data_IF_507411043826
#
_entry.id   IF_507411043826
#
_cell.length_a   1.000
_cell.length_b   1.000
_cell.length_c   1.000
_cell.angle_alpha   90.00
_cell.angle_beta   90.00
_cell.angle_gamma   90.00
#
_symmetry.space_group_name_H-M   'P 1'
#
loop_
_entity.id
_entity.type
_entity.pdbx_description
1 polymer ?
#
# COMPACT_ATOMS: atom_id res chain seq x y z
N UNK A 1 -0.11 4.20 -16.45
CA UNK A 1 -0.10 3.12 -15.27
C UNK A 1 -1.36 3.55 -15.09
N UNK A 2 -2.72 2.82 -14.25
CA UNK A 2 -3.90 3.07 -14.23
C UNK A 2 -3.58 3.57 -12.40
N UNK A 3 -3.56 5.08 -12.35
CA UNK A 3 -3.25 6.04 -11.03
C UNK A 3 -4.54 5.61 -10.24
N UNK A 4 -4.99 5.92 -9.25
CA UNK A 4 -5.76 6.13 -8.08
C UNK A 4 -4.93 7.04 -7.30
N UNK A 5 -6.04 8.24 -6.63
CA UNK A 5 -5.53 9.16 -5.53
C UNK A 5 -5.32 8.18 -4.08
N UNK A 6 -5.71 6.85 -4.29
CA UNK A 6 -5.64 5.97 -2.82
C UNK A 6 -4.64 4.98 -3.15
N UNK A 7 -3.38 4.94 -2.24
CA UNK A 7 -2.47 4.00 -1.91
C UNK A 7 -3.03 2.75 -2.11
N UNK A 8 -2.79 1.30 -2.51
CA UNK A 8 -3.10 0.09 -2.65
C UNK A 8 -1.70 -0.36 -2.82
N UNK A 9 -2.13 -2.04 -2.18
CA UNK A 9 -1.12 -2.71 -2.03
C UNK A 9 -1.16 -3.79 -3.74
N UNK A 10 -2.49 -3.63 -4.29
CA UNK A 10 -2.42 -4.60 -5.20
C UNK A 10 -2.21 -3.24 -6.56
N UNK A 11 -1.36 -3.25 -7.07
CA UNK A 11 -1.69 -2.12 -8.51
C UNK A 11 -2.91 -2.54 -9.36
N UNK A 12 -3.42 -1.25 -9.62
CA UNK A 12 -4.70 -1.46 -10.64
C UNK A 12 -4.29 -2.14 -12.02
N UNK A 13 -3.10 -2.03 -12.21
CA UNK A 13 -2.52 -3.01 -14.23
C UNK A 13 -2.70 -4.59 -13.31
N UNK A 14 -2.12 -4.92 -12.43
CA UNK A 14 -2.31 -6.22 -11.44
C UNK A 14 -3.64 -6.54 -11.59
N UNK A 15 -4.62 -6.00 -11.12
CA UNK A 15 -5.92 -6.07 -10.98
C UNK A 15 -6.62 -6.34 -12.34
N UNK A 16 -6.25 -5.27 -13.31
CA UNK A 16 -6.64 -5.64 -14.48
C UNK A 16 -6.05 -7.44 -15.09
N UNK A 17 -5.30 -7.64 -15.00
CA UNK A 17 -4.30 -8.69 -15.33
C UNK A 17 -5.23 -10.06 -14.62
N UNK A 18 -5.45 -10.19 -13.75
CA UNK A 18 -5.94 -11.19 -12.41
C UNK A 18 -7.62 -11.17 -12.93
N UNK A 19 -8.42 -10.11 -13.44
CA UNK A 19 -9.78 -9.80 -13.82
C UNK A 19 -9.95 -10.41 -15.24
N UNK A 20 -8.67 -10.60 -15.82
CA UNK A 20 -8.64 -10.57 -17.85
C UNK A 20 -8.82 -9.74 -18.19
N UNK A 21 -8.99 -8.40 -17.62
CA UNK A 21 -9.29 -6.93 -18.69
C UNK A 21 -8.10 -6.78 -19.48
N UNK A 22 -8.40 -6.26 -20.41
CA UNK A 22 -7.64 -5.45 -21.39
C UNK A 22 -6.76 -4.04 -21.15
N UNK A 23 -5.66 -4.30 -21.04
CA UNK A 23 -4.62 -3.37 -20.25
C UNK A 23 -4.71 -1.71 -20.87
N UNK A 24 -4.31 -1.66 -22.19
CA UNK A 24 -4.02 -0.69 -22.30
C UNK A 24 -6.16 -0.19 -22.50
N UNK A 25 -6.73 -0.89 -22.53
CA UNK A 25 -8.77 0.01 -22.19
C UNK A 25 -9.00 0.27 -20.83
N UNK A 26 -8.41 -0.86 -19.95
CA UNK A 26 -7.97 -0.52 -18.45
C UNK A 26 -7.47 0.88 -17.96
N UNK A 27 -6.25 1.21 -18.66
CA UNK A 27 -5.56 2.25 -18.60
C UNK A 27 -6.48 3.40 -19.37
N UNK A 28 -7.66 3.65 -19.83
CA UNK A 28 -8.25 4.55 -20.31
C UNK A 28 -7.80 4.60 -21.71
N UNK A 29 -7.17 3.51 -22.89
CA UNK A 29 -6.72 3.73 -23.79
C UNK A 29 -6.90 3.29 -25.33
N UNK A 30 -6.84 3.18 -26.07
CA UNK A 30 -7.20 2.64 -27.37
C UNK A 30 -6.22 3.40 -28.80
N UNK A 31 -5.60 2.11 -29.33
CA UNK A 31 -4.75 1.94 -30.27
C UNK A 31 -5.48 1.35 -31.85
N UNK A 32 -5.68 2.11 -32.72
CA UNK A 32 -5.70 1.36 -34.27
C UNK A 32 -4.74 0.59 -34.52
N UNK A 33 -3.75 0.44 -34.32
CA UNK A 33 -2.93 -0.88 -34.61
C UNK A 33 -3.12 -2.01 -33.90
N UNK A 34 -2.68 -1.92 -32.52
CA UNK A 34 -2.76 -3.20 -31.50
C UNK A 34 -4.42 -2.63 -30.75
N UNK A 35 -5.21 -3.39 -30.56
CA UNK A 35 -6.06 -3.42 -29.40
C UNK A 35 -6.92 -2.23 -30.21
N UNK A 36 -7.45 -2.80 -31.30
CA UNK A 36 -8.51 -1.63 -32.30
C UNK A 36 -9.67 -1.75 -31.12
N UNK A 37 -9.67 -0.38 -30.99
CA UNK A 37 -10.80 0.21 -29.96
C UNK A 37 -12.34 -0.64 -30.48
N UNK A 38 -13.00 -1.12 -31.42
CA UNK A 38 -13.84 -1.12 -32.20
C UNK A 38 -14.41 -2.92 -32.47
N UNK A 39 -14.50 -3.37 -30.83
CA UNK A 39 -15.49 -4.60 -30.34
C UNK A 39 -15.70 -4.46 -28.87
N UNK A 40 -16.86 -4.12 -28.51
CA UNK A 40 -17.66 -4.54 -27.10
C UNK A 40 -16.67 -3.68 -26.05
N UNK A 41 -15.84 -3.91 -25.82
CA UNK A 41 -14.96 -3.12 -24.07
C UNK A 41 -14.77 -1.62 -24.27
N UNK A 42 -15.61 -1.01 -23.62
CA UNK A 42 -15.47 0.24 -23.40
C UNK A 42 -14.81 0.79 -22.45
N UNK A 43 -13.91 1.88 -22.78
CA UNK A 43 -12.56 2.46 -21.56
C UNK A 43 -13.14 2.91 -20.44
N UNK A 44 -11.93 2.05 -19.72
CA UNK A 44 -12.38 2.99 -18.20
C UNK A 44 -11.41 3.70 -17.90
N UNK A 45 -12.38 4.77 -17.01
CA UNK A 45 -11.88 6.38 -16.99
C UNK A 45 -11.14 6.38 -15.76
N UNK A 46 -10.78 7.52 -15.11
CA UNK A 46 -10.30 7.74 -14.12
C UNK A 46 -11.61 8.08 -13.13
N UNK A 47 -12.31 8.60 -12.97
CA UNK A 47 -13.16 9.29 -12.57
C UNK A 47 -14.45 9.07 -12.63
N UNK A 48 -15.50 8.50 -11.59
CA UNK A 48 -17.08 8.31 -11.52
C UNK A 48 -17.93 9.22 -12.61
N UNK A 49 -17.31 10.82 -12.32
CA UNK A 49 -18.16 11.34 -13.02
C UNK A 49 -18.07 11.26 -14.54
N UNK A 50 -16.89 11.01 -14.98
CA UNK A 50 -16.48 10.93 -16.39
C UNK A 50 -17.58 9.76 -17.26
N UNK A 51 -18.22 8.79 -16.61
CA UNK A 51 -19.21 7.72 -17.14
C UNK A 51 -19.99 7.71 -16.08
N UNK A 52 -21.02 7.85 -16.34
CA UNK A 52 -22.38 7.39 -15.41
C UNK A 52 -22.39 5.98 -14.88
N UNK A 53 -22.40 4.97 -16.12
CA UNK A 53 -22.98 3.65 -16.32
C UNK A 53 -21.76 3.04 -15.68
N UNK A 54 -20.23 3.51 -16.42
CA UNK A 54 -19.03 2.72 -15.58
C UNK A 54 -18.61 2.71 -14.40
N UNK A 55 -18.17 1.61 -13.70
CA UNK A 55 -17.31 1.50 -12.93
C UNK A 55 -15.84 2.43 -13.12
N UNK A 56 -15.01 3.42 -12.10
CA UNK A 56 -14.02 4.06 -12.57
C UNK A 56 -12.86 3.43 -12.07
N UNK A 57 -11.76 3.76 -12.48
CA UNK A 57 -10.21 3.31 -11.42
C UNK A 57 -10.33 3.33 -9.82
N UNK A 58 -10.67 5.09 -9.69
CA UNK A 58 -10.99 5.46 -8.63
C UNK A 58 -11.76 4.83 -7.47
N UNK A 59 -12.84 3.75 -8.14
CA UNK A 59 -13.76 3.08 -7.39
C UNK A 59 -13.60 1.87 -7.22
N UNK A 60 -12.11 0.72 -8.44
CA UNK A 60 -11.54 0.46 -8.10
C UNK A 60 -10.90 0.35 -7.08
N UNK A 61 -9.67 1.68 -7.15
CA UNK A 61 -8.87 1.60 -5.89
C UNK A 61 -9.53 1.62 -4.42
N UNK A 62 -10.43 2.55 -4.71
CA UNK A 62 -10.76 2.29 -3.35
C UNK A 62 -11.53 1.29 -2.46
N UNK A 63 -11.96 0.16 -3.55
CA UNK A 63 -12.70 -1.15 -2.91
C UNK A 63 -11.49 -1.61 -3.21
N UNK A 64 -9.73 -2.23 -3.85
CA UNK A 64 -9.31 -2.66 -3.46
C UNK A 64 -7.97 -2.22 -2.02
N UNK A 65 -8.34 -1.01 -1.84
CA UNK A 65 -7.82 -0.58 -0.83
C UNK A 65 -8.72 -1.03 0.85
N UNK A 66 -9.83 -1.00 1.05
CA UNK A 66 -11.17 -1.37 1.93
C UNK A 66 -10.75 -3.21 1.90
N UNK A 67 -10.40 -4.47 0.55
CA UNK A 67 -10.61 -5.17 0.72
C UNK A 67 -8.54 -5.38 1.12
N UNK A 68 -7.78 -5.18 1.10
CA UNK A 68 -6.61 -5.32 1.83
C UNK A 68 -6.96 -4.75 3.25
N UNK A 69 -7.31 -3.96 3.70
CA UNK A 69 -7.31 -3.13 5.08
C UNK A 69 -8.27 -4.75 5.87
N UNK A 70 -9.62 -4.49 5.32
CA UNK A 70 -9.96 -5.73 5.79
C UNK A 70 -9.53 -7.01 5.97
N UNK A 71 -9.00 -7.95 4.84
CA UNK A 71 -8.20 -8.64 5.30
C UNK A 71 -6.95 -8.70 6.65
N UNK A 72 -6.18 -7.76 6.11
CA UNK A 72 -5.76 -7.03 7.07
C UNK A 72 -5.91 -7.23 8.24
N UNK A 73 -7.22 -6.69 8.56
CA UNK A 73 -8.03 -6.57 10.09
C UNK A 73 -8.01 -7.96 10.61
N UNK A 74 -8.46 -9.05 9.41
CA UNK A 74 -8.82 -10.15 10.03
C UNK A 74 -7.85 -11.23 10.21
N UNK A 75 -6.79 -11.09 9.30
CA UNK A 75 -5.50 -11.68 9.69
C UNK A 75 -4.91 -10.95 10.86
N UNK A 76 -4.68 -9.63 10.80
CA UNK A 76 -3.50 -8.81 12.22
C UNK A 76 -2.48 -8.95 11.38
N UNK A 77 -2.20 -8.93 10.32
CA UNK A 77 -0.52 -9.18 10.16
C UNK A 77 -1.00 -8.29 7.80
N UNK A 78 -0.79 -7.29 7.02
CA UNK A 78 -1.09 -7.21 6.02
C UNK A 78 -0.40 -8.19 4.58
N UNK A 79 -1.59 -8.47 4.11
CA UNK A 79 -1.02 -9.22 2.92
C UNK A 79 0.28 -9.22 1.88
N UNK A 80 0.67 -7.82 1.91
CA UNK A 80 2.08 -7.31 1.31
C UNK A 80 2.87 -6.66 2.14
N UNK A 81 4.06 -6.20 1.93
CA UNK A 81 4.55 -5.51 2.67
C UNK A 81 3.76 -3.99 2.40
N UNK A 82 3.89 -3.10 3.80
CA UNK A 82 3.75 -1.66 3.92
C UNK A 82 4.42 -1.43 5.47
N UNK A 83 4.38 0.54 4.59
CA UNK A 83 4.82 1.06 6.21
C UNK A 83 3.38 1.70 7.03
N UNK A 84 3.62 1.80 8.36
CA UNK A 84 2.68 2.12 9.59
C UNK A 84 3.55 2.95 9.80
N UNK A 85 3.17 4.22 9.75
CA UNK A 85 3.27 5.17 10.16
C UNK A 85 3.16 5.94 11.31
N UNK A 86 1.91 5.44 12.17
CA UNK A 86 1.17 5.84 13.20
C UNK A 86 0.56 4.88 13.93
N UNK A 87 1.06 3.84 14.55
CA UNK A 87 0.90 2.98 15.46
C UNK A 87 0.74 3.51 16.99
N UNK A 88 -0.38 4.27 17.53
CA UNK A 88 -0.20 4.50 18.47
C UNK A 88 -0.81 2.76 19.69
N UNK A 89 0.26 3.06 20.99
CA UNK A 89 0.08 2.08 21.63
C UNK A 89 0.37 2.28 22.83
N UNK A 90 -1.20 2.40 24.31
CA UNK A 90 -0.51 2.25 25.63
C UNK A 90 -0.01 1.42 25.74
N UNK A 91 1.55 2.12 27.09
CA UNK A 91 2.50 1.58 27.28
C UNK A 91 2.39 0.38 28.15
N UNK A 92 2.75 -0.99 28.37
CA UNK A 92 2.27 -1.36 29.24
C UNK A 92 2.60 -1.28 30.58
N UNK A 93 1.34 -0.86 31.67
CA UNK A 93 1.50 -0.91 32.68
C UNK A 93 1.00 -2.38 33.55
N UNK A 94 1.36 -2.19 34.80
CA UNK A 94 1.02 -3.37 36.03
C UNK A 94 -0.70 -3.11 36.20
N UNK A 95 -1.04 -4.62 36.75
CA UNK A 95 -2.28 -4.77 36.68
C UNK A 95 -2.89 -4.20 38.04
N UNK A 96 -2.08 -3.83 38.74
CA UNK A 96 -1.76 -2.88 40.13
C UNK A 96 -1.91 -1.43 39.82
N UNK A 97 -2.64 -0.70 39.66
CA UNK A 97 -2.27 0.45 39.31
C UNK A 97 -1.13 1.60 40.54
N UNK A 98 -1.21 0.98 41.64
CA UNK A 98 -0.25 1.32 42.73
C UNK A 98 1.09 1.24 42.77
N UNK A 99 1.40 0.10 41.81
CA UNK A 99 3.00 -0.52 41.26
C UNK A 99 3.13 0.27 40.22
N UNK A 100 3.95 1.54 40.59
CA UNK A 100 5.12 1.97 39.23
C UNK A 100 6.30 1.33 38.77
N UNK A 101 6.35 1.37 37.14
CA UNK A 101 7.18 0.41 37.10
C UNK A 101 8.21 1.69 36.70
N UNK A 102 9.30 1.14 36.91
CA UNK A 102 10.89 2.00 37.10
C UNK A 102 11.38 1.83 35.70
N UNK A 103 11.45 2.64 34.93
CA UNK A 103 12.77 2.27 33.73
C UNK A 103 12.60 1.52 32.16
N UNK A 104 10.89 1.27 32.03
CA UNK A 104 10.54 0.72 31.14
C UNK A 104 10.85 -0.48 31.02
N UNK A 105 11.11 -0.95 32.22
CA UNK A 105 11.86 -2.89 32.44
C UNK A 105 10.49 -3.72 32.68
N UNK A 106 10.97 -5.13 32.37
CA UNK A 106 10.13 -5.88 33.00
C UNK A 106 10.77 -6.40 34.33
N UNK A 107 9.93 -7.50 35.10
CA UNK A 107 10.27 -8.15 36.19
C UNK A 107 11.89 -9.06 35.82
N UNK A 108 12.45 -8.86 34.91
CA UNK A 108 13.40 -9.46 34.36
C UNK A 108 14.79 -8.35 34.01
N UNK A 109 14.33 -7.18 34.16
CA UNK A 109 15.23 -6.21 33.34
C UNK A 109 15.43 -6.01 32.06
N UNK A 110 14.22 -6.79 31.31
CA UNK A 110 14.23 -6.27 29.55
C UNK A 110 13.39 -5.33 29.35
N UNK A 111 13.49 -4.63 28.40
CA UNK A 111 12.59 -3.73 27.61
C UNK A 111 10.99 -4.38 27.57
N UNK A 112 10.26 -4.10 28.03
CA UNK A 112 8.49 -3.97 28.23
C UNK A 112 8.16 -4.19 26.44
N UNK A 113 7.49 -5.64 26.32
CA UNK A 113 6.93 -5.31 25.11
C UNK A 113 5.91 -4.99 24.74
N UNK A 114 5.75 -4.08 23.72
CA UNK A 114 4.56 -3.57 23.03
C UNK A 114 4.14 -4.35 22.15
N UNK A 115 2.56 -4.70 21.58
CA UNK A 115 2.18 -5.35 20.61
C UNK A 115 1.77 -4.20 19.63
N UNK A 116 2.37 -4.77 18.45
CA UNK A 116 1.93 -3.74 17.20
C UNK A 116 0.17 -3.77 16.67
N UNK A 117 -0.34 -3.23 16.39
CA UNK A 117 -1.55 -3.52 15.12
C UNK A 117 -1.28 -4.60 14.42
N UNK A 118 -0.54 -4.89 13.76
CA UNK A 118 -0.20 -5.61 12.93
C UNK A 118 1.02 -6.57 12.97
N UNK A 119 0.73 -7.83 12.80
CA UNK A 119 2.35 -8.61 13.05
C UNK A 119 3.10 -8.68 11.73
N UNK A 120 4.00 -9.73 11.46
CA UNK A 120 4.70 -9.84 10.59
C UNK A 120 5.77 -8.83 10.37
N UNK A 121 6.41 -7.99 11.55
CA UNK A 121 7.17 -7.22 11.40
C UNK A 121 8.25 -7.90 10.53
N UNK A 122 9.16 -6.56 9.53
CA UNK A 122 10.11 -6.98 8.78
C UNK A 122 11.28 -6.21 9.33
N UNK A 123 10.73 -4.92 9.87
CA UNK A 123 12.25 -4.17 10.41
C UNK A 123 11.18 -2.79 10.97
N UNK A 124 11.91 -2.16 12.00
CA UNK A 124 11.50 -0.70 12.62
C UNK A 124 11.99 0.21 11.86
N UNK A 125 11.41 1.30 11.11
CA UNK A 125 11.50 2.25 11.09
C UNK A 125 10.43 3.72 10.46
N UNK A 126 10.86 4.61 9.49
CA UNK A 126 10.53 5.11 8.59
C UNK A 126 10.42 5.25 7.50
N UNK A 127 9.38 5.09 6.46
CA UNK A 127 9.65 5.22 5.10
C UNK A 127 10.44 6.58 4.80
N UNK A 128 11.59 6.20 3.80
CA UNK A 128 12.21 7.40 3.45
C UNK A 128 12.20 7.13 1.99
N UNK A 129 12.42 8.47 1.12
CA UNK A 129 12.55 8.32 -0.07
C UNK A 129 13.67 9.40 -0.59
N UNK A 130 14.54 8.79 -1.81
CA UNK A 130 15.86 9.59 -2.20
C UNK A 130 15.68 9.55 -3.69
N UNK A 131 15.68 10.90 -4.57
CA UNK A 131 15.75 11.36 -5.31
C UNK A 131 17.28 10.63 -6.00
N UNK A 132 17.34 9.79 -7.17
CA UNK A 132 18.13 9.25 -8.36
C UNK A 132 18.08 10.28 -8.93
N UNK A 133 17.50 10.26 -9.87
CA UNK A 133 17.55 11.26 -11.45
C UNK A 133 16.49 10.90 -12.03
N UNK A 134 16.00 12.42 -12.60
CA UNK A 134 14.54 11.92 -13.87
C UNK A 134 15.44 11.70 -15.23
N UNK A 135 14.43 10.35 -15.75
CA UNK A 135 14.92 9.70 -17.11
C UNK A 135 14.22 10.62 -18.23
N UNK A 136 14.88 10.97 -19.14
CA UNK A 136 14.31 11.48 -20.55
C UNK A 136 14.81 10.57 -21.79
N UNK A 137 14.68 11.54 -22.33
CA UNK A 137 14.71 10.59 -24.06
C UNK A 137 16.54 10.77 -24.45
N UNK A 138 17.18 9.98 -24.17
CA UNK A 138 18.53 9.78 -24.19
C UNK A 138 19.33 10.57 -23.49
N UNK A 139 18.78 10.78 -22.64
CA UNK A 139 19.40 11.11 -21.00
C UNK A 139 20.38 10.88 -20.35
N UNK A 140 21.46 11.46 -19.80
CA UNK A 140 22.45 11.26 -18.87
C UNK A 140 22.23 11.92 -17.46
N UNK A 141 22.61 11.17 -16.24
CA UNK A 141 22.84 9.47 -16.14
C UNK A 141 21.87 8.74 -16.32
N UNK A 142 20.39 9.19 -16.60
CA UNK A 142 18.95 8.27 -16.75
C UNK A 142 18.82 8.63 -18.06
N UNK A 143 18.35 7.24 -18.71
CA UNK A 143 17.62 7.73 -19.83
C UNK A 143 16.42 6.72 -20.14
N UNK A 144 15.15 7.05 -20.50
CA UNK A 144 14.09 6.93 -21.21
C UNK A 144 13.77 6.11 -22.76
N UNK A 145 13.81 5.00 -22.84
CA UNK A 145 13.79 4.87 -24.52
C UNK A 145 12.61 3.51 -24.40
N UNK A 146 11.63 3.77 -25.72
CA UNK A 146 10.59 3.06 -26.66
C UNK A 146 11.16 2.39 -27.30
N UNK A 147 10.90 0.98 -27.42
CA UNK A 147 11.07 -0.33 -28.81
C UNK A 147 9.85 -0.82 -28.68
N UNK A 148 9.59 -1.10 -30.09
CA UNK A 148 8.87 -1.99 -30.53
C UNK A 148 9.70 -3.23 -30.52
N UNK A 149 8.97 -4.39 -29.76
CA UNK A 149 9.67 -5.97 -29.65
C UNK A 149 9.70 -6.12 -31.27
N UNK A 150 8.79 -6.78 -32.15
CA UNK A 150 7.93 -7.18 -33.18
C UNK A 150 7.73 -6.65 -34.46
N UNK A 151 8.26 -5.19 -34.69
CA UNK A 151 8.87 -4.76 -35.41
C UNK A 151 7.22 -4.35 -36.53
N UNK A 152 6.20 -4.39 -35.73
CA UNK A 152 4.53 -3.56 -36.27
C UNK A 152 4.20 -2.48 -36.20
N UNK A 153 5.28 -2.01 -35.75
CA UNK A 153 5.12 0.15 -36.30
C UNK A 153 4.44 0.28 -34.58
N UNK A 154 4.35 -0.65 -33.44
CA UNK A 154 4.24 -0.18 -32.44
C UNK A 154 4.89 -0.48 -31.04
N UNK A 155 5.67 0.66 -30.25
CA UNK A 155 6.43 0.69 -29.24
C UNK A 155 6.01 0.09 -28.03
N UNK A 156 5.30 -1.02 -28.18
CA UNK A 156 5.21 -1.78 -26.47
C UNK A 156 5.88 -1.72 -25.58
N UNK A 157 7.13 -1.28 -25.16
CA UNK A 157 7.81 -1.26 -24.61
C UNK A 157 8.91 0.21 -24.15
N UNK A 158 8.94 0.24 -22.53
CA UNK A 158 9.41 1.54 -21.88
C UNK A 158 10.52 0.67 -20.97
N UNK A 159 12.38 0.80 -21.69
CA UNK A 159 13.21 0.85 -21.36
C UNK A 159 13.54 2.04 -20.23
N UNK A 160 13.41 2.04 -18.78
CA UNK A 160 14.08 2.86 -18.00
C UNK A 160 15.44 2.49 -17.29
N UNK A 161 16.80 3.27 -17.92
CA UNK A 161 18.04 3.24 -17.28
C UNK A 161 18.80 4.17 -16.40
N UNK A 162 19.10 3.82 -15.15
CA UNK A 162 20.22 5.15 -14.76
C UNK A 162 21.34 4.55 -14.62
N UNK A 163 22.70 5.29 -14.47
CA UNK A 163 23.99 4.74 -13.79
C UNK A 163 24.30 5.50 -12.36
N UNK A 164 25.25 5.22 -12.29
CA UNK A 164 25.21 5.72 -10.76
C UNK A 164 24.40 5.44 -9.08
N UNK A 165 23.73 4.00 -9.48
CA UNK A 165 22.84 3.83 -8.33
C UNK A 165 24.01 3.15 -7.55
N UNK A 166 23.79 3.59 -5.93
CA UNK A 166 24.93 2.94 -5.00
C UNK A 166 23.95 1.73 -4.13
N UNK A 167 22.64 1.48 -4.26
CA UNK A 167 22.54 0.49 -3.60
C UNK A 167 22.25 -0.67 -4.72
N UNK A 168 22.33 -2.18 -3.86
CA UNK A 168 22.41 -3.29 -4.50
C UNK A 168 21.26 -3.91 -4.15
N UNK A 169 20.54 -3.19 -3.81
CA UNK A 169 18.56 -3.85 -3.61
C UNK A 169 17.88 -3.45 -4.70
N UNK A 170 17.37 -3.74 -5.92
CA UNK A 170 16.88 -3.44 -7.11
C UNK A 170 15.21 -3.37 -6.48
N UNK A 171 15.27 -3.59 -5.90
CA UNK A 171 13.35 -4.07 -4.85
C UNK A 171 13.35 -2.25 -4.45
N UNK A 172 14.31 -1.41 -3.83
CA UNK A 172 14.24 -0.24 -3.34
C UNK A 172 13.94 0.48 -4.32
N UNK A 173 14.16 0.58 -5.87
CA UNK A 173 14.46 1.41 -6.54
C UNK A 173 12.93 1.53 -7.43
N UNK A 174 12.45 2.31 -7.46
CA UNK A 174 10.99 2.78 -8.02
C UNK A 174 10.88 3.81 -8.68
N UNK A 175 10.14 3.54 -10.15
CA UNK A 175 9.74 4.55 -10.91
C UNK A 175 8.61 5.48 -10.95
N UNK A 176 8.61 6.57 -10.88
CA UNK A 176 7.25 7.88 -11.07
C UNK A 176 7.16 8.51 -11.82
N UNK A 177 6.05 9.33 -11.77
CA UNK A 177 5.78 10.71 -12.50
C UNK A 177 6.50 11.97 -11.83
N UNK A 178 7.42 12.52 -13.32
CA UNK A 178 7.98 13.43 -12.50
C UNK A 178 6.86 14.46 -11.63
N UNK A 179 7.18 15.39 -11.22
CA UNK A 179 7.46 16.51 -10.04
C UNK A 179 6.28 15.96 -8.82
N UNK A 180 6.35 14.47 -8.39
CA UNK A 180 5.74 13.81 -7.42
C UNK A 180 6.19 13.58 -6.09
N UNK A 181 7.79 13.70 -6.08
CA UNK A 181 8.35 13.44 -4.90
C UNK A 181 8.57 12.25 -4.66
N UNK A 182 8.57 11.57 -5.18
CA UNK A 182 8.23 9.56 -5.06
C UNK A 182 6.75 9.43 -3.72
N UNK A 183 5.66 10.23 -4.08
CA UNK A 183 4.42 9.89 -3.53
C UNK A 183 4.14 8.37 -3.99
N UNK A 184 3.98 7.23 -3.52
CA UNK A 184 3.28 6.46 -3.96
C UNK A 184 2.33 6.37 -5.09
N UNK A 185 0.80 7.06 -4.79
CA UNK A 185 0.09 7.61 -5.55
C UNK A 185 0.40 7.93 -7.49
N UNK A 186 1.87 7.84 -7.21
CA UNK A 186 2.48 8.49 -8.72
C UNK A 186 3.67 7.19 -9.06
N UNK A 187 3.40 6.32 -8.24
CA UNK A 187 4.27 4.74 -8.79
C UNK A 187 4.02 3.96 -9.63
N UNK A 188 5.15 4.29 -11.03
CA UNK A 188 4.61 3.33 -12.24
C UNK A 188 5.11 1.73 -12.04
N UNK A 189 4.03 1.28 -11.55
CA UNK A 189 3.79 -0.17 -11.12
C UNK A 189 2.80 -1.30 -12.37
N UNK A 190 2.91 -2.17 -12.40
CA UNK A 190 4.26 -3.07 -11.82
C UNK A 190 4.91 -3.25 -12.80
N UNK A 191 6.59 -3.16 -12.86
CA UNK A 191 7.50 -3.60 -13.73
C UNK A 191 7.63 -4.57 -14.56
N UNK A 192 7.69 -5.07 -15.65
CA UNK A 192 8.44 -6.12 -16.23
C UNK A 192 9.47 -6.95 -15.87
N UNK A 193 10.51 -6.07 -15.76
CA UNK A 193 11.73 -6.71 -15.65
C UNK A 193 12.22 -5.35 -14.73
N UNK A 194 13.64 -5.99 -13.54
CA UNK A 194 14.18 -4.74 -13.30
C UNK A 194 15.80 -5.49 -12.88
N UNK A 195 16.89 -4.87 -12.77
CA UNK A 195 17.82 -5.63 -12.38
C UNK A 195 18.76 -3.84 -12.27
N UNK A 196 19.66 -4.73 -11.29
CA UNK A 196 20.86 -3.47 -11.05
C UNK A 196 22.28 -4.37 -11.53
N UNK A 197 22.84 -3.90 -13.03
CA UNK A 197 24.42 -4.63 -13.49
C UNK A 197 25.49 -3.40 -12.91
N UNK A 198 26.28 -3.49 -12.11
CA UNK A 198 27.84 -2.84 -12.13
C UNK A 198 27.17 -1.12 -12.15
N UNK A 199 26.08 -1.27 -10.90
CA UNK A 199 25.16 0.69 -10.20
C UNK A 199 24.61 1.04 -11.57
N UNK A 200 24.39 0.31 -12.68
CA UNK A 200 23.56 0.67 -13.46
C UNK A 200 21.95 -0.19 -13.12
N UNK A 201 20.87 0.56 -12.97
CA UNK A 201 20.18 -0.05 -12.84
C UNK A 201 18.66 0.51 -14.04
N UNK A 202 18.37 -1.06 -14.70
CA UNK A 202 17.61 -0.65 -15.63
C UNK A 202 16.19 -1.44 -15.26
N UNK A 203 14.86 -0.80 -16.11
CA UNK A 203 13.74 -1.47 -15.34
C UNK A 203 13.03 -1.41 -17.30
N UNK A 204 11.87 -2.07 -17.26
CA UNK A 204 11.22 -2.64 -18.33
C UNK A 204 9.90 -2.25 -17.82
N UNK A 205 9.30 -1.33 -18.66
CA UNK A 205 7.39 -1.57 -18.72
C UNK A 205 6.97 -1.57 -20.14
N UNK A 206 5.26 -1.44 -19.91
CA UNK A 206 5.09 -1.65 -20.59
C UNK A 206 4.61 0.27 -21.52
N UNK A 207 3.99 0.74 -22.70
CA UNK A 207 4.14 2.01 -22.89
C UNK A 207 2.62 2.44 -22.61
N UNK A 208 1.26 1.53 -22.22
CA UNK A 208 0.09 2.32 -21.36
C UNK A 208 0.58 2.40 -19.96
N UNK A 209 1.62 2.20 -19.61
CA UNK A 209 1.74 2.70 -18.28
C UNK A 209 2.52 3.98 -18.32
N UNK A 210 2.88 4.49 -19.35
CA UNK A 210 3.63 5.83 -19.16
C UNK A 210 2.36 6.67 -20.11
N UNK A 211 1.49 6.62 -19.95
CA UNK A 211 0.29 7.70 -20.45
C UNK A 211 0.79 9.10 -19.78
N UNK A 212 0.18 10.00 -20.06
CA UNK A 212 0.30 11.55 -19.53
C UNK A 212 -1.01 11.30 -18.74
N UNK A 213 -0.82 11.45 -17.43
CA UNK A 213 -1.55 11.84 -16.39
C UNK A 213 -2.41 13.05 -16.88
N UNK A 214 -2.28 14.26 -17.67
CA UNK A 214 -2.95 15.63 -17.49
C UNK A 214 -4.06 14.85 -19.13
N UNK A 215 -3.88 13.58 -19.52
CA UNK A 215 -4.73 13.33 -20.39
C UNK A 215 -6.25 12.62 -19.84
N UNK A 216 -5.67 12.02 -18.80
CA UNK A 216 -6.87 11.26 -17.86
C UNK A 216 -8.08 12.00 -16.89
N UNK A 217 -7.02 13.69 -16.97
CA UNK A 217 -7.77 14.41 -15.98
C UNK A 217 -8.97 15.60 -17.17
N UNK A 218 -8.78 15.24 -18.07
CA UNK A 218 -9.32 16.06 -19.40
C UNK A 218 -11.15 16.01 -19.11
N UNK A 219 -11.43 17.20 -19.07
CA UNK A 219 -13.35 17.24 -19.07
C UNK A 219 -13.78 16.49 -20.35
N UNK A 220 -15.13 15.91 -20.17
CA UNK A 220 -15.65 15.41 -21.39
C UNK A 220 -15.86 16.77 -22.60
N UNK A 221 -15.65 16.64 -23.25
CA UNK A 221 -15.28 18.11 -24.72
C UNK A 221 -16.74 17.38 -25.38
N UNK A 222 -17.61 16.36 -25.71
CA UNK A 222 -18.33 15.98 -26.30
C UNK A 222 -19.70 15.87 -25.82
N UNK A 223 -20.44 16.41 -26.81
CA UNK A 223 -21.67 17.05 -26.48
C UNK A 223 -22.45 15.36 -26.42
N UNK A 224 -22.43 14.56 -26.87
CA UNK A 224 -22.74 12.81 -27.36
C UNK A 224 -21.94 12.02 -27.08
N UNK A 225 -21.75 11.79 -26.03
CA UNK A 225 -21.16 10.35 -25.35
C UNK A 225 -20.04 9.90 -24.80
N UNK A 226 -19.72 10.65 -24.38
CA UNK A 226 -18.22 10.22 -23.25
C UNK A 226 -16.69 11.39 -23.60
N UNK A 227 -15.87 11.04 -22.79
CA UNK A 227 -14.54 11.59 -22.81
C UNK A 227 -13.83 11.03 -24.11
N UNK A 228 -13.31 11.02 -25.01
CA UNK A 228 -12.59 9.79 -25.85
C UNK A 228 -11.62 9.55 -25.32
N UNK A 229 -11.24 8.66 -25.50
CA UNK A 229 -10.22 7.24 -24.78
C UNK A 229 -8.88 8.34 -25.38
N UNK A 230 -7.41 7.87 -25.06
CA UNK A 230 -6.38 8.30 -25.06
C UNK A 230 -5.80 7.29 -26.09
N UNK A 231 -5.19 7.76 -27.67
CA UNK A 231 -4.89 6.84 -28.33
C UNK A 231 -3.56 6.53 -28.15
N UNK A 232 -3.31 5.56 -28.49
CA UNK A 232 -1.83 5.68 -27.60
C UNK A 232 -0.72 5.11 -28.83
N UNK A 233 -1.45 5.15 -30.29
CA UNK A 233 -0.65 5.53 -31.83
C UNK A 233 0.09 6.82 -31.56
N UNK A 234 -0.46 7.98 -30.96
CA UNK A 234 0.57 9.22 -30.54
C UNK A 234 1.42 9.37 -30.07
N UNK A 235 2.11 9.83 -29.95
CA UNK A 235 3.64 10.17 -29.13
C UNK A 235 3.24 11.15 -28.09
N UNK A 236 2.36 12.36 -28.71
CA UNK A 236 2.18 13.38 -27.40
C UNK A 236 1.14 12.44 -26.41
N UNK A 237 0.61 11.20 -26.51
CA UNK A 237 0.45 10.48 -25.34
C UNK A 237 0.62 10.00 -24.31
N UNK A 238 2.32 10.39 -24.26
CA UNK A 238 2.88 9.49 -23.00
C UNK A 238 3.86 10.60 -22.70
N UNK A 239 4.76 10.56 -20.94
CA UNK A 239 5.41 11.31 -20.56
C UNK A 239 6.25 11.25 -21.40
N UNK A 240 6.96 12.56 -21.44
CA UNK A 240 8.28 12.93 -22.02
C UNK A 240 9.30 12.26 -20.90
N UNK A 241 9.08 12.45 -19.35
CA UNK A 241 9.92 12.27 -18.41
C UNK A 241 9.72 11.42 -17.46
N UNK A 242 10.62 11.01 -16.50
CA UNK A 242 10.24 9.80 -15.15
C UNK A 242 11.15 10.35 -14.55
N UNK A 243 10.87 10.27 -13.21
CA UNK A 243 11.75 10.34 -11.64
C UNK A 243 11.78 9.05 -11.09
N UNK A 244 13.43 8.49 -11.12
CA UNK A 244 13.72 7.59 -10.06
C UNK A 244 13.66 7.97 -9.14
N UNK A 245 13.30 7.16 -7.76
CA UNK A 245 13.52 7.19 -6.53
C UNK A 245 13.64 5.77 -5.92
N UNK A 246 14.80 6.28 -4.84
CA UNK A 246 15.57 5.05 -4.15
C UNK A 246 14.32 5.31 -2.85
N UNK A 247 13.42 4.08 -2.47
CA UNK A 247 12.41 4.40 -1.65
C UNK A 247 12.66 2.63 -0.29
N UNK A 248 13.28 3.36 1.04
CA UNK A 248 13.82 2.25 2.08
C UNK A 248 13.32 2.50 2.60
N UNK A 249 14.00 1.92 4.18
CA UNK A 249 13.17 2.08 5.42
C UNK A 249 14.07 2.32 6.15
N UNK A 250 14.05 3.74 6.31
CA UNK A 250 15.35 4.77 7.13
C UNK A 250 15.68 3.79 8.45
N UNK A 251 16.64 3.66 9.00
CA UNK A 251 17.53 2.91 10.50
C UNK A 251 17.71 4.44 10.98
N UNK A 252 17.69 5.27 10.59
CA UNK A 252 18.59 6.44 11.23
C UNK A 252 17.38 7.25 11.76
N UNK A 253 16.19 6.87 11.20
CA UNK A 253 15.02 8.19 11.39
C UNK A 253 14.40 7.16 12.67
N UNK A 254 13.37 8.56 13.59
CA UNK A 254 13.26 7.75 14.68
C UNK A 254 11.83 6.91 14.91
N UNK A 255 12.53 5.37 15.24
CA UNK A 255 11.48 4.32 14.53
C UNK A 255 10.22 4.25 16.17
N UNK A 256 10.60 5.05 17.51
CA UNK A 256 9.35 5.07 18.37
C UNK A 256 9.17 6.55 18.78
N UNK A 257 8.14 6.91 19.11
CA UNK A 257 7.94 8.86 19.82
C UNK A 257 7.17 8.08 21.29
N UNK A 258 8.05 8.24 22.17
CA UNK A 258 7.58 8.45 23.95
C UNK A 258 6.79 9.54 23.89
N UNK A 259 5.79 9.24 25.00
CA UNK A 259 4.47 10.49 25.38
C UNK A 259 4.49 10.51 26.28
N UNK A 260 4.36 11.17 27.21
CA UNK A 260 4.09 11.21 28.87
C UNK A 260 3.12 12.46 28.91
N UNK A 261 1.49 11.98 29.66
CA UNK A 261 0.95 13.27 30.45
C UNK A 261 1.37 13.82 31.24
N UNK A 262 1.29 14.66 31.43
CA UNK A 262 1.58 16.14 32.57
C UNK A 262 1.09 15.55 34.02
N UNK A 263 2.22 15.51 34.75
CA UNK A 263 1.93 14.91 35.94
C UNK A 263 0.94 15.76 37.11
N UNK A 264 -0.10 15.79 37.87
CA UNK A 264 -0.57 16.61 38.12
C UNK A 264 -0.09 16.99 39.49
N UNK A 265 0.71 17.05 40.04
CA UNK A 265 1.55 16.91 41.28
C UNK A 265 2.31 18.18 41.34
N UNK A 266 3.06 18.37 39.76
CA UNK A 266 3.26 19.68 39.48
C UNK A 266 2.19 21.09 39.44
N UNK A 267 1.33 20.82 39.79
CA UNK A 267 -0.26 21.80 39.76
C UNK A 267 -0.16 22.33 40.70
N UNK A 268 1.18 22.74 41.98
CA UNK A 268 1.03 23.94 42.84
C UNK A 268 -0.11 25.36 42.23
N UNK A 269 -1.22 25.34 42.69
CA UNK A 269 -1.82 26.59 42.75
C UNK A 269 -2.47 27.17 41.75
N UNK A 270 -2.44 27.26 40.26
CA UNK A 270 -3.23 27.75 39.36
C UNK A 270 -3.71 27.25 38.26
N UNK A 271 -4.70 26.20 38.03
CA UNK A 271 -5.18 25.37 37.23
C UNK A 271 -5.44 25.90 35.92
N UNK A 272 -6.47 27.02 35.83
CA UNK A 272 -6.19 28.16 34.94
C UNK A 272 -5.39 29.65 34.67
N UNK A 273 -4.48 29.37 33.97
CA UNK A 273 -4.53 30.87 33.35
C UNK A 273 -3.29 30.82 32.31
N UNK A 274 -4.05 29.66 31.33
CA UNK A 274 -3.52 30.10 29.90
C UNK A 274 -3.83 31.14 28.92
N UNK A 275 -3.55 32.32 29.46
CA UNK A 275 -3.32 33.84 28.52
C UNK A 275 -2.56 33.96 27.36
N UNK A 276 -1.89 32.48 27.24
CA UNK A 276 -0.39 32.74 25.82
C UNK A 276 -0.83 31.63 25.46
N UNK A 277 -0.22 31.67 23.86
CA UNK A 277 0.06 30.46 23.22
C UNK A 277 1.23 29.34 24.00
N UNK A 278 1.19 28.03 23.71
CA UNK A 278 2.11 27.14 24.59
C UNK A 278 1.73 27.11 26.04
N UNK A 279 0.27 26.87 26.46
CA UNK A 279 0.00 26.38 27.51
C UNK A 279 0.96 24.70 28.02
N UNK A 280 2.01 24.63 28.97
CA UNK A 280 2.96 23.50 29.01
C UNK A 280 1.58 22.37 29.04
N UNK A 281 0.34 22.66 30.26
CA UNK A 281 -0.32 21.88 30.58
C UNK A 281 -1.03 20.66 29.66
N UNK A 282 -1.22 21.67 28.26
CA UNK A 282 -1.88 21.47 27.36
C UNK A 282 -1.02 20.34 25.87
N UNK A 283 -0.13 20.41 26.28
CA UNK A 283 1.11 19.36 25.49
C UNK A 283 1.56 18.08 26.20
N UNK A 284 1.37 17.11 25.72
CA UNK A 284 1.94 15.83 26.02
C UNK A 284 3.73 15.90 25.77
N UNK A 285 4.80 15.42 27.09
CA UNK A 285 6.21 15.33 26.85
C UNK A 285 6.03 14.45 26.18
N UNK A 286 7.35 14.83 24.80
CA UNK A 286 7.98 13.79 24.02
C UNK A 286 9.68 13.47 23.63
N UNK A 287 9.64 12.35 23.76
CA UNK A 287 10.73 11.65 23.50
C UNK A 287 11.06 10.68 22.35
N UNK A 288 12.51 11.22 21.75
CA UNK A 288 12.58 10.30 20.40
C UNK A 288 12.98 8.84 20.75
N UNK A 289 13.05 7.47 20.17
CA UNK A 289 13.12 6.16 20.80
C UNK A 289 13.79 5.37 19.29
N UNK A 290 14.12 4.17 19.77
CA UNK A 290 14.55 3.22 18.79
C UNK A 290 13.90 2.38 18.94
N UNK A 291 12.47 1.44 17.83
CA UNK A 291 12.09 0.04 18.56
C UNK A 291 12.97 -1.21 17.99
N UNK A 292 13.18 -1.90 18.77
CA UNK A 292 13.98 -3.35 18.73
C UNK A 292 12.47 -4.55 18.07
N UNK A 293 12.91 -5.61 17.37
CA UNK A 293 12.07 -6.66 17.08
C UNK A 293 12.44 -7.96 18.45
N UNK A 294 11.32 -7.98 18.74
CA UNK A 294 11.28 -8.91 19.71
C UNK A 294 10.69 -10.51 19.20
N UNK A 295 9.63 -10.27 18.62
CA UNK A 295 8.85 -11.27 17.67
C UNK A 295 8.11 -10.62 16.22
N UNK A 296 8.79 -10.59 15.58
CA UNK A 296 8.30 -10.76 13.92
C UNK A 296 7.18 -10.78 13.82
N UNK A 297 6.87 -12.34 13.50
CA UNK A 297 5.84 -13.22 13.74
C UNK A 297 4.24 -12.21 14.31
N UNK A 298 4.15 -12.42 15.64
CA UNK A 298 3.12 -11.73 16.77
C UNK A 298 3.06 -10.54 16.65
N UNK A 299 4.17 -9.57 16.05
CA UNK A 299 4.18 -8.01 16.24
C UNK A 299 4.51 -7.72 17.69
N UNK A 300 5.71 -7.92 18.37
CA UNK A 300 6.19 -7.51 19.45
C UNK A 300 7.58 -6.88 19.07
N UNK A 301 7.38 -5.51 19.32
CA UNK A 301 8.16 -4.36 19.46
C UNK A 301 8.88 -4.07 20.96
N UNK A 302 10.02 -3.64 21.25
CA UNK A 302 10.28 -3.06 22.28
C UNK A 302 10.78 -1.60 22.03
N UNK A 303 10.38 -0.93 22.79
CA UNK A 303 10.98 0.58 22.36
C UNK A 303 12.18 0.93 23.66
N UNK A 304 12.47 1.65 23.25
CA UNK A 304 13.73 2.34 24.36
C UNK A 304 14.27 3.73 23.54
N UNK A 305 14.05 4.59 24.93
CA UNK A 305 14.62 6.23 24.37
C UNK A 305 16.00 6.02 23.98
N UNK A 306 16.42 6.94 22.94
CA UNK A 306 17.58 7.12 22.18
C UNK A 306 17.70 7.92 21.18
N UNK A 307 18.85 8.90 20.92
CA UNK A 307 19.41 9.39 19.70
C UNK A 307 20.13 8.81 18.80
N UNK A 308 20.31 9.44 17.20
CA UNK A 308 20.80 8.75 16.33
C UNK A 308 22.04 9.39 16.29
N UNK A 309 23.04 8.94 16.44
CA UNK A 309 24.55 10.07 15.95
C UNK A 309 24.74 9.98 14.74
N UNK A 310 24.66 10.77 14.26
CA UNK A 310 24.88 11.08 12.90
C UNK A 310 26.73 10.60 12.41
N UNK A 311 27.38 11.21 13.11
CA UNK A 311 28.70 11.13 13.14
C UNK A 311 29.11 9.72 13.38
N UNK A 312 28.67 9.06 14.12
CA UNK A 312 29.15 7.77 14.51
C UNK A 312 28.19 6.69 14.32
N UNK A 313 27.14 6.87 13.56
CA UNK A 313 26.19 6.40 12.53
C UNK A 313 25.42 5.26 13.35
N UNK A 314 25.40 5.13 14.65
CA UNK A 314 24.59 4.71 15.50
C UNK A 314 23.79 4.86 16.82
N UNK A 315 23.02 4.38 17.34
CA UNK A 315 21.52 4.54 18.11
C UNK A 315 22.61 4.68 19.36
N UNK A 316 22.60 5.62 20.14
CA UNK A 316 23.13 6.10 21.56
C UNK A 316 21.88 5.91 22.65
N UNK A 317 21.73 4.94 23.50
CA UNK A 317 21.05 5.32 24.89
C UNK A 317 20.68 6.60 25.62
N UNK A 318 19.43 6.70 25.41
CA UNK A 318 19.30 8.27 26.56
C UNK A 318 18.51 7.42 27.61
N UNK A 319 18.70 8.47 28.80
CA UNK A 319 18.14 8.85 29.97
C UNK A 319 16.51 8.94 29.69
N UNK A 320 15.41 8.26 30.23
CA UNK A 320 13.99 9.10 30.40
C UNK A 320 13.75 10.15 30.73
N UNK A 321 13.48 11.10 29.47
CA UNK A 321 12.69 12.61 30.23
C UNK A 321 12.12 12.97 31.30
N UNK A 322 11.21 11.81 31.16
CA UNK A 322 10.15 12.15 32.99
C UNK A 322 11.13 10.66 33.78
N UNK A 323 11.07 10.55 34.89
CA UNK A 323 11.62 9.57 35.62
C UNK A 323 10.60 8.66 35.76
N UNK A 324 9.62 8.38 35.03
CA UNK A 324 9.06 7.13 34.82
C UNK A 324 8.39 6.68 33.44
N UNK A 325 7.77 5.72 33.01
CA UNK A 325 7.20 4.60 32.37
C UNK A 325 6.71 5.79 31.15
N UNK A 326 6.35 5.85 29.86
CA UNK A 326 5.77 6.36 29.10
C UNK A 326 4.38 6.39 29.22
N UNK A 327 3.12 7.15 29.29
CA UNK A 327 1.76 6.47 29.06
C UNK A 327 1.23 5.95 27.15
N UNK A 328 1.81 6.23 26.62
CA UNK A 328 2.05 6.27 25.43
C UNK A 328 3.35 5.97 24.13
N UNK A 329 2.95 5.33 23.43
CA UNK A 329 4.43 5.03 22.28
C UNK A 329 3.70 5.06 20.82
N UNK A 330 4.13 5.97 20.47
CA UNK A 330 3.75 5.31 18.94
C UNK A 330 4.83 5.29 17.90
N UNK A 331 4.52 3.81 17.82
CA UNK A 331 5.72 3.19 16.74
C UNK A 331 5.36 3.60 15.26
N UNK A 332 6.77 3.02 14.49
CA UNK A 332 7.33 3.45 13.08
C UNK A 332 7.00 2.19 12.88
N UNK A 333 7.08 1.26 11.38
CA UNK A 333 7.64 -0.68 11.12
C UNK A 333 7.21 -0.43 10.07
N UNK A 334 8.03 -0.99 9.08
CA UNK A 334 7.64 -2.17 7.86
C UNK A 334 7.25 -3.04 8.31
N UNK A 335 6.13 -3.89 8.19
CA UNK A 335 5.57 -5.15 8.09
C UNK A 335 4.72 -5.61 7.14
N UNK A 336 3.86 -7.10 6.81
CA UNK A 336 3.62 -7.50 6.41
C UNK A 336 4.27 -9.04 5.72
N UNK A 337 2.89 -9.49 4.93
CA UNK A 337 3.87 -11.05 4.51
C UNK A 337 4.49 -10.56 2.81
N UNK A 338 5.57 -11.14 3.38
CA UNK A 338 6.78 -11.56 1.96
C UNK A 338 6.01 -12.43 1.51
N UNK A 339 6.48 -12.52 0.04
CA UNK A 339 5.96 -13.75 -0.64
C UNK A 339 7.48 -14.49 -1.06
N UNK A 340 6.81 -15.86 -0.98
CA UNK A 340 8.20 -17.13 -1.14
C UNK A 340 9.07 -16.29 -2.18
N UNK A 341 8.28 -15.73 -3.70
CA UNK A 341 9.12 -15.39 -4.71
C UNK A 341 9.87 -14.43 -4.57
N UNK A 342 9.06 -13.03 -3.92
CA UNK A 342 10.54 -12.38 -2.98
C UNK A 342 11.66 -12.79 -1.88
N UNK A 343 11.21 -13.63 -1.04
CA UNK A 343 12.27 -13.79 -0.29
C UNK A 343 13.37 -15.04 -1.07
N UNK A 344 12.89 -15.61 -2.22
CA UNK A 344 13.93 -15.71 -2.77
C UNK A 344 14.96 -15.11 -4.03
N UNK A 345 14.68 -13.67 -3.42
CA UNK A 345 14.67 -12.62 -4.94
C UNK A 345 14.36 -12.72 -6.39
N UNK A 346 13.33 -13.12 -6.36
CA UNK A 346 12.86 -13.87 -7.71
C UNK A 346 11.56 -12.45 -8.28
N UNK A 347 11.29 -11.61 -7.98
CA UNK A 347 10.49 -10.42 -7.55
C UNK A 347 10.24 -9.59 -6.49
N UNK A 348 10.27 -8.57 -6.94
CA UNK A 348 10.51 -7.33 -5.68
C UNK A 348 9.07 -6.59 -5.05
N UNK A 349 7.95 -7.58 -6.09
CA UNK A 349 6.57 -7.39 -5.38
C UNK A 349 6.53 -8.65 -4.23
N UNK A 350 6.15 -7.55 -3.40
CA UNK A 350 6.29 -8.63 -2.15
C UNK A 350 4.48 -9.29 -2.16
N UNK A 351 3.71 -8.76 -2.71
CA UNK A 351 2.12 -9.75 -3.08
C UNK A 351 2.43 -10.60 -3.51
N UNK A 352 1.88 -11.87 -3.06
CA UNK A 352 2.16 -12.48 -3.82
C UNK A 352 0.24 -13.61 -4.88
N UNK A 353 0.31 -13.83 -6.08
CA UNK A 353 -0.45 -14.08 -6.87
C UNK A 353 -1.39 -14.60 -6.72
N UNK A 354 -1.32 -15.25 -5.34
CA UNK A 354 -2.59 -15.98 -4.40
C UNK A 354 -3.37 -14.39 -3.81
N UNK A 355 -2.49 -13.81 -3.27
CA UNK A 355 -3.39 -12.64 -2.68
C UNK A 355 -3.72 -11.49 -3.56
N UNK A 356 -2.87 -11.26 -4.77
CA UNK A 356 -3.32 -10.83 -5.44
C UNK A 356 -5.08 -10.53 -6.26
N UNK A 357 -4.93 -12.45 -6.57
CA UNK A 357 -6.54 -12.54 -6.43
C UNK A 357 -7.49 -12.51 -5.92
N UNK A 358 -7.26 -12.63 -4.41
CA UNK A 358 -8.07 -12.77 -3.36
C UNK A 358 -8.52 -11.04 -3.16
N UNK A 359 -7.72 -10.65 -3.60
CA UNK A 359 -8.10 -9.19 -3.42
C UNK A 359 -8.81 -8.70 -4.21
N UNK A 360 -8.27 -8.81 -5.42
CA UNK A 360 -8.99 -8.54 -6.58
C UNK A 360 -10.36 -9.30 -6.90
N UNK A 361 -10.45 -10.06 -6.32
CA UNK A 361 -12.10 -11.25 -6.07
C UNK A 361 -13.00 -10.29 -5.11
N UNK A 362 -12.26 -10.12 -3.89
CA UNK A 362 -12.75 -9.63 -2.93
C UNK A 362 -13.45 -8.04 -3.47
N UNK A 363 -12.53 -7.00 -3.73
CA UNK A 363 -12.72 -5.44 -4.41
C UNK A 363 -14.06 -5.86 -5.70
N UNK A 364 -13.95 -6.70 -6.37
CA UNK A 364 -14.63 -6.97 -7.80
C UNK A 364 -16.30 -7.39 -6.89
N UNK A 365 -16.38 -8.27 -5.91
CA UNK A 365 -17.60 -8.20 -5.44
C UNK A 365 -18.28 -7.02 -4.75
N UNK A 366 -17.21 -6.10 -4.46
CA UNK A 366 -17.82 -4.36 -3.67
C UNK A 366 -18.20 -3.89 -4.41
N UNK A 367 -17.84 -4.12 -6.06
CA UNK A 367 -18.39 -2.73 -7.01
C UNK A 367 -19.95 -2.69 -6.64
N UNK A 368 -19.97 -1.14 -7.08
CA UNK A 368 -21.54 -1.30 -6.77
C UNK A 368 -22.00 -0.87 -8.66
N UNK A 369 -20.97 -0.89 -8.92
CA UNK A 369 -21.25 -0.58 -10.21
C UNK A 369 -20.85 -2.44 -11.54
N UNK A 370 -21.67 -2.85 -12.53
CA UNK A 370 -20.77 -3.66 -13.06
C UNK A 370 -19.10 -2.92 -14.03
N UNK A 371 -18.63 -3.67 -14.56
CA UNK A 371 -17.57 -3.38 -15.40
C UNK A 371 -18.29 -3.43 -16.48
N UNK A 372 -17.82 -2.51 -17.86
CA UNK A 372 -18.13 -2.41 -19.42
C UNK A 372 -17.58 -3.59 -19.79
N UNK A 373 -19.01 -3.77 -20.82
CA UNK A 373 -18.85 -5.60 -20.73
C UNK A 373 -18.24 -5.98 -21.87
N UNK A 374 -17.44 -6.97 -21.39
CA UNK A 374 -16.08 -7.59 -22.28
C UNK A 374 -17.16 -9.30 -21.91
N UNK A 375 -17.47 -9.97 -22.86
CA UNK A 375 -18.44 -10.80 -22.75
C UNK A 375 -17.48 -12.25 -21.29
N UNK A 376 -16.31 -12.21 -21.93
CA UNK A 376 -15.47 -12.92 -20.76
C UNK A 376 -15.35 -12.53 -18.94
N UNK A 377 -14.89 -11.00 -19.14
CA UNK A 377 -14.74 -10.42 -17.76
C UNK A 377 -16.19 -10.22 -17.23
N UNK A 378 -17.40 -10.09 -17.56
CA UNK A 378 -18.69 -9.61 -17.09
C UNK A 378 -19.12 -11.34 -16.47
N UNK A 379 -19.14 -12.15 -17.18
CA UNK A 379 -19.36 -13.72 -16.15
C UNK A 379 -18.52 -13.81 -15.64
N UNK A 380 -17.32 -13.32 -15.26
CA UNK A 380 -16.88 -13.31 -14.02
C UNK A 380 -17.03 -12.78 -12.89
N UNK A 381 -17.11 -10.68 -13.22
CA UNK A 381 -17.66 -10.33 -12.29
C UNK A 381 -19.43 -10.41 -11.51
N UNK A 382 -19.75 -10.99 -12.66
CA UNK A 382 -21.33 -11.39 -12.27
C UNK A 382 -21.33 -12.68 -11.36
N UNK A 383 -20.31 -14.01 -11.60
CA UNK A 383 -20.36 -14.55 -10.77
C UNK A 383 -19.82 -14.09 -9.52
N UNK A 384 -18.45 -13.54 -9.22
CA UNK A 384 -18.28 -12.81 -7.95
C UNK A 384 -19.21 -11.92 -7.24
N UNK A 385 -20.07 -11.36 -8.08
CA UNK A 385 -21.04 -10.14 -7.36
C UNK A 385 -22.03 -11.11 -6.53
N UNK A 386 -22.27 -12.50 -7.19
CA UNK A 386 -23.67 -13.64 -7.01
C UNK A 386 -23.60 -13.46 -5.42
N UNK A 387 -24.79 -12.79 -4.45
CA UNK A 387 -25.03 -12.67 -3.65
C UNK A 387 -25.14 -14.71 -3.08
N UNK A 388 -24.97 -15.43 -2.71
CA UNK A 388 -25.21 -16.91 -1.87
C UNK A 388 -26.11 -16.94 -0.98
N UNK A 389 -26.38 -15.77 0.05
CA UNK A 389 -27.55 -15.82 1.07
C UNK A 389 -28.95 -15.80 0.33
N UNK A 390 -29.11 -14.81 -0.29
CA UNK A 390 -30.41 -14.60 -1.53
C UNK A 390 -30.66 -15.93 -2.13
N UNK A 391 -31.94 -16.29 -1.77
CA UNK A 391 -33.12 -17.30 -2.30
C UNK A 391 -34.02 -16.60 -3.38
N UNK A 392 -33.22 -16.76 -4.50
CA UNK A 392 -34.23 -16.44 -5.61
C UNK A 392 -35.01 -17.56 -6.26
N UNK A 393 -36.19 -17.40 -7.16
CA UNK A 393 -36.83 -18.27 -7.94
C UNK A 393 -36.18 -19.35 -9.32
N UNK A 394 -34.98 -18.65 -9.32
CA UNK A 394 -34.23 -19.15 -10.49
C UNK A 394 -32.68 -20.00 -9.80
N UNK A 395 -32.44 -19.52 -8.78
CA UNK A 395 -31.11 -20.26 -8.09
C UNK A 395 -31.35 -20.18 -6.07
N UNK A 396 -30.82 -21.57 -5.77
CA UNK A 396 -30.84 -21.08 -4.04
C UNK A 396 -29.18 -22.35 -4.04
N UNK A 397 -28.46 -21.94 -3.53
CA UNK A 397 -27.08 -22.15 -3.02
C UNK A 397 -27.31 -22.74 -1.55
N UNK A 398 -26.77 -24.12 -1.41
CA UNK A 398 -26.30 -24.24 0.03
C UNK A 398 -25.16 -23.67 0.62
N UNK A 399 -25.56 -22.91 1.41
CA UNK A 399 -23.86 -22.41 1.83
C UNK A 399 -23.58 -23.02 3.29
N UNK A 400 -22.75 -23.50 3.93
CA UNK A 400 -22.12 -24.00 5.02
C UNK A 400 -22.59 -22.97 5.99
N UNK A 401 -23.00 -22.86 7.27
CA UNK A 401 -23.43 -22.48 8.28
C UNK A 401 -22.13 -21.62 8.77
N UNK A 402 -21.08 -22.12 9.14
CA UNK A 402 -19.90 -21.87 9.36
C UNK A 402 -19.46 -20.29 8.11
N UNK A 403 -19.89 -20.79 6.60
CA UNK A 403 -19.42 -19.55 5.70
C UNK A 403 -20.22 -18.56 5.72
N UNK A 404 -21.24 -18.76 6.74
CA UNK A 404 -21.86 -17.68 6.49
C UNK A 404 -21.89 -16.45 7.96
N UNK A 405 -20.81 -17.04 9.12
CA UNK A 405 -20.29 -16.18 9.55
C UNK A 405 -18.93 -15.04 8.76
N UNK A 406 -18.87 -15.59 7.74
CA UNK A 406 -17.74 -14.64 7.08
C UNK A 406 -17.85 -12.85 7.46
N UNK A 407 -16.95 -12.39 8.04
CA UNK A 407 -17.27 -10.83 8.35
C UNK A 407 -17.01 -9.92 7.29
N UNK A 408 -16.69 -10.38 5.58
CA UNK A 408 -16.62 -9.65 4.47
C UNK A 408 -17.90 -9.17 4.31
N UNK A 409 -18.80 -10.18 4.15
CA UNK A 409 -20.24 -10.61 3.39
C UNK A 409 -20.87 -11.98 2.91
N UNK A 410 -21.60 -11.73 1.83
CA UNK A 410 -22.31 -12.90 1.54
C UNK A 410 -21.85 -13.10 0.04
N UNK A 411 -20.94 -12.73 -0.59
CA UNK A 411 -20.91 -12.96 -2.26
C UNK A 411 -19.98 -13.49 -2.38
N UNK A 412 -19.75 -14.31 -3.89
CA UNK A 412 -18.84 -15.55 -3.83
C UNK A 412 -17.46 -14.79 -3.34
N UNK A 413 -17.07 -13.76 -4.04
CA UNK A 413 -15.49 -13.23 -4.09
C UNK A 413 -15.29 -12.83 -2.70
N UNK A 414 -16.18 -12.58 -1.92
CA UNK A 414 -16.24 -12.03 -0.45
C UNK A 414 -15.96 -13.67 0.41
N UNK A 415 -16.83 -14.87 0.03
CA UNK A 415 -16.55 -15.67 0.75
C UNK A 415 -15.45 -16.56 0.12
N UNK A 416 -14.87 -16.81 -0.88
CA UNK A 416 -13.69 -17.14 -1.31
C UNK A 416 -12.65 -16.68 -0.45
N UNK A 417 -12.75 -15.17 -0.61
CA UNK A 417 -11.43 -14.44 0.04
C UNK A 417 -11.78 -14.93 1.52
N UNK A 418 -12.79 -15.33 2.63
CA UNK A 418 -13.25 -15.64 3.73
C UNK A 418 -12.48 -16.78 3.85
N UNK A 419 -12.72 -17.74 3.17
CA UNK A 419 -12.31 -19.29 2.99
C UNK A 419 -10.20 -19.16 2.96
N UNK A 420 -10.25 -18.20 2.06
CA UNK A 420 -8.83 -18.43 2.05
C UNK A 420 -7.94 -17.98 3.77
N UNK A 421 -8.43 -16.92 3.93
CA UNK A 421 -8.23 -16.43 5.19
C UNK A 421 -8.07 -17.46 6.50
N UNK A 422 -9.61 -17.71 6.80
CA UNK A 422 -9.41 -18.87 7.58
C UNK A 422 -8.70 -20.23 7.04
N UNK A 423 -8.23 -20.49 6.54
CA UNK A 423 -7.38 -21.89 5.91
C UNK A 423 -6.00 -21.59 6.56
N UNK A 424 -5.45 -20.06 6.65
CA UNK A 424 -4.52 -19.97 7.17
C UNK A 424 -4.42 -19.77 8.66
N UNK A 425 -5.31 -19.06 9.55
CA UNK A 425 -5.71 -18.86 10.69
C UNK A 425 -6.89 -19.33 11.01
N UNK A 426 -6.86 -20.77 11.00
CA UNK A 426 -8.12 -21.55 11.50
C UNK A 426 -8.75 -21.88 12.75
N UNK A 427 -7.85 -21.00 14.20
CA UNK A 427 -8.77 -20.49 15.42
C UNK A 427 -9.34 -19.18 15.35
N UNK A 428 -8.72 -18.42 14.24
CA UNK A 428 -9.86 -17.26 14.26
C UNK A 428 -10.96 -17.35 13.63
N UNK A 429 -12.02 -17.44 15.01
CA UNK A 429 -13.66 -16.75 15.07
C UNK A 429 -13.53 -15.70 14.88
N UNK A 430 -14.83 -15.18 13.50
CA UNK A 430 -15.13 -14.20 13.64
C UNK A 430 -15.89 -13.95 15.05
N UNK A 431 -15.93 -12.37 15.13
CA UNK A 431 -16.47 -11.96 16.81
C UNK A 431 -16.14 -12.28 18.18
N UNK A 432 -15.09 -12.99 18.08
CA UNK A 432 -14.40 -13.38 19.18
C UNK A 432 -12.78 -12.51 19.17
N UNK A 433 -12.94 -11.28 19.27
CA UNK A 433 -12.10 -10.44 19.20
C UNK A 433 -10.72 -10.66 19.80
N UNK A 434 -10.30 -9.68 18.45
CA UNK A 434 -8.74 -9.43 18.44
C UNK A 434 -8.29 -8.76 19.72
N UNK A 435 -8.97 -8.53 21.06
CA UNK A 435 -8.68 -8.30 21.99
C UNK A 435 -8.20 -9.82 23.18
N UNK A 436 -6.56 -10.19 23.02
CA UNK A 436 -6.29 -10.90 23.79
C UNK A 436 -4.66 -10.13 23.90
#
# INVERSE_FOLDING_TARGET
>A
MARASIDTLLSLDRWASVIGYAPPAFNGSVSNIIFPGNVACRTIFQHPWQDHDAVSREEIAREIAMAEQDIANYLGWWPAPRWIAQDVKMYPRFHRPEYYSGGGVNVRYQMKSLKTTYGKIIEPGQRAVTYIGTAEAEGVPCSKTFSDEDDDDFDETVTVSCTGVTTTDECEIKVYFVDHNGDPEWEIRPPRTREIVDGTFTATFWAWQLIDPNLWETLPTHVEGGTPAVNLDDPVSFVTEVDIYREYNDPTATSAVLYWEPDPSSLSGNICGCGGAGCVHCTLTTQNGCATIRNAELGYLTAAPGTYDEDEGIWTSDAWSVCRDPDEVKLYYYCGNLSELNRAGRRCIGLSDQWARIIAWLATARLRRPLCDCSGVSSLVDWLQTDLALATRESTYTVIWDDLSNPFGTKIGEMEAYRHCRALEPGKISGAGAVR
#
